data_IF_421015029043
#
_entry.id   IF_421015029043
#
_cell.length_a   1.000
_cell.length_b   1.000
_cell.length_c   1.000
_cell.angle_alpha   90.00
_cell.angle_beta   90.00
_cell.angle_gamma   90.00
#
_symmetry.space_group_name_H-M   'P 1'
#
loop_
_entity.id
_entity.type
_entity.pdbx_description
1 polymer ?
#
# COMPACT_ATOMS: atom_id res chain seq x y z
N UNK A 1 42.48 -10.08 3.51
CA UNK A 1 43.22 -9.26 2.53
C UNK A 1 43.07 -10.49 1.10
N UNK A 2 41.97 -10.44 0.42
CA UNK A 2 42.34 -12.08 -1.00
C UNK A 2 42.56 -11.47 -1.75
N UNK A 3 43.61 -11.62 -2.58
CA UNK A 3 44.33 -11.76 -4.05
C UNK A 3 43.89 -12.24 -4.64
N UNK A 4 42.15 -12.20 -5.18
CA UNK A 4 41.62 -12.52 -5.94
C UNK A 4 42.55 -12.11 -7.38
N UNK A 5 43.55 -13.40 -7.31
CA UNK A 5 44.53 -13.17 -8.79
C UNK A 5 44.14 -12.46 -10.40
N UNK A 6 42.48 -12.38 -10.59
CA UNK A 6 41.92 -11.90 -11.66
C UNK A 6 42.46 -12.88 -13.24
N UNK A 7 42.55 -14.19 -12.59
CA UNK A 7 42.58 -15.20 -13.55
C UNK A 7 41.47 -15.51 -13.79
N UNK A 8 41.02 -16.23 -14.95
CA UNK A 8 39.96 -17.14 -15.22
C UNK A 8 40.12 -17.79 -16.46
N UNK A 9 38.97 -19.38 -15.60
CA UNK A 9 39.27 -20.70 -16.73
C UNK A 9 39.01 -20.28 -18.13
N UNK A 10 38.99 -21.13 -18.90
CA UNK A 10 38.71 -21.34 -20.32
C UNK A 10 37.16 -21.40 -20.27
N UNK A 11 36.27 -21.21 -18.84
CA UNK A 11 34.96 -21.47 -19.03
C UNK A 11 34.22 -20.39 -18.18
N UNK A 12 34.98 -19.10 -17.82
CA UNK A 12 35.13 -17.89 -16.94
C UNK A 12 34.83 -17.54 -15.79
N UNK A 13 35.18 -18.83 -14.93
CA UNK A 13 35.19 -19.66 -13.63
C UNK A 13 36.60 -18.96 -12.90
N UNK A 14 36.52 -18.18 -11.49
CA UNK A 14 37.55 -17.31 -11.11
C UNK A 14 38.85 -18.86 -10.72
N UNK A 15 39.97 -18.46 -11.03
CA UNK A 15 41.10 -19.58 -11.04
C UNK A 15 41.39 -19.19 -9.31
N UNK A 16 41.17 -20.35 -8.66
CA UNK A 16 41.53 -19.99 -7.18
C UNK A 16 42.96 -21.15 -6.81
N UNK A 17 43.63 -20.04 -6.62
CA UNK A 17 44.97 -20.98 -6.16
C UNK A 17 45.19 -21.91 -4.93
N UNK A 18 45.42 -22.99 -5.62
CA UNK A 18 46.03 -23.73 -4.34
C UNK A 18 47.24 -23.54 -3.31
N UNK A 19 47.79 -22.24 -3.35
CA UNK A 19 48.93 -22.03 -2.71
C UNK A 19 48.42 -20.95 -1.80
N UNK A 20 46.86 -20.69 -1.29
CA UNK A 20 46.20 -19.60 -0.48
C UNK A 20 47.03 -20.42 0.86
N UNK A 21 47.93 -19.81 1.32
CA UNK A 21 48.12 -19.98 3.05
C UNK A 21 47.14 -19.05 4.07
N UNK A 22 46.88 -19.38 5.29
CA UNK A 22 46.18 -18.55 5.94
C UNK A 22 47.26 -18.29 6.95
N UNK A 23 47.92 -16.83 6.90
CA UNK A 23 48.87 -16.58 7.19
C UNK A 23 47.80 -16.22 9.11
N UNK A 24 48.18 -16.88 10.00
CA UNK A 24 47.13 -16.42 11.41
C UNK A 24 47.69 -15.12 12.37
N UNK A 25 47.89 -14.20 12.41
CA UNK A 25 48.05 -13.11 13.37
C UNK A 25 47.91 -13.16 14.50
N UNK A 26 46.88 -13.02 15.02
CA UNK A 26 46.00 -13.52 16.18
C UNK A 26 45.02 -14.66 16.34
N UNK A 27 44.74 -15.08 17.07
CA UNK A 27 44.09 -16.33 17.52
C UNK A 27 42.97 -15.59 18.62
N UNK A 28 42.23 -14.87 18.03
CA UNK A 28 40.96 -14.72 19.27
C UNK A 28 39.93 -15.97 19.38
N UNK A 29 39.51 -16.12 20.89
CA UNK A 29 38.64 -16.67 21.19
C UNK A 29 37.29 -16.50 21.13
N UNK A 30 36.31 -17.13 20.69
CA UNK A 30 35.03 -16.33 20.96
C UNK A 30 33.77 -17.82 21.46
N UNK A 31 32.73 -17.25 22.09
CA UNK A 31 31.88 -18.30 22.41
C UNK A 31 30.45 -17.79 22.09
N UNK A 32 29.99 -19.31 21.03
CA UNK A 32 28.55 -18.71 20.18
C UNK A 32 27.89 -18.89 21.24
N UNK A 33 26.86 -17.62 21.43
CA UNK A 33 25.73 -17.05 22.31
C UNK A 33 24.37 -17.57 21.41
N UNK A 34 24.86 -17.70 20.16
CA UNK A 34 22.89 -18.12 19.08
C UNK A 34 23.32 -18.27 17.75
N UNK A 35 22.62 -18.68 17.20
CA UNK A 35 22.30 -18.56 15.39
C UNK A 35 21.20 -17.71 15.43
N UNK A 36 21.88 -16.92 13.91
CA UNK A 36 20.90 -16.28 13.22
C UNK A 36 20.76 -16.67 11.36
N UNK A 37 19.37 -16.27 10.71
CA UNK A 37 19.40 -16.64 9.37
C UNK A 37 20.09 -15.47 9.09
N UNK A 38 20.59 -15.85 7.82
CA UNK A 38 21.91 -15.28 6.61
C UNK A 38 21.38 -13.94 6.44
N UNK A 39 21.82 -12.82 7.23
CA UNK A 39 21.96 -11.64 6.78
C UNK A 39 21.70 -10.64 5.53
N UNK A 40 20.83 -10.16 5.38
CA UNK A 40 20.81 -9.69 3.68
C UNK A 40 21.96 -9.22 3.16
N UNK A 41 22.75 -8.24 3.65
CA UNK A 41 24.21 -8.05 3.34
C UNK A 41 25.02 -9.10 3.23
N UNK A 42 25.17 -10.23 3.31
CA UNK A 42 25.90 -11.37 3.02
C UNK A 42 25.49 -11.25 1.50
N UNK A 43 26.87 -11.59 0.65
CA UNK A 43 26.61 -12.05 -0.19
C UNK A 43 26.57 -13.38 -0.49
N UNK A 44 25.34 -13.87 -1.47
CA UNK A 44 24.67 -15.05 -1.36
C UNK A 44 26.07 -16.13 -1.79
N UNK A 45 26.99 -15.99 -2.64
CA UNK A 45 28.12 -16.70 -2.52
C UNK A 45 29.64 -16.59 -2.04
N UNK A 46 29.02 -16.36 -0.62
CA UNK A 46 30.36 -15.56 0.07
C UNK A 46 30.42 -17.54 0.62
N UNK A 47 31.47 -18.34 0.61
CA UNK A 47 32.07 -19.26 1.12
C UNK A 47 32.30 -19.69 3.10
N UNK A 48 31.59 -20.24 3.54
CA UNK A 48 31.30 -20.59 4.61
C UNK A 48 30.26 -19.52 5.53
N UNK A 49 30.86 -19.60 7.02
CA UNK A 49 29.04 -19.33 7.52
C UNK A 49 30.18 -17.63 8.56
N UNK A 50 29.40 -16.74 8.12
CA UNK A 50 29.34 -15.63 9.02
C UNK A 50 29.19 -15.59 10.24
N UNK A 51 30.54 -14.86 11.61
CA UNK A 51 30.40 -14.43 12.39
C UNK A 51 30.19 -13.36 12.61
N UNK A 52 29.06 -12.88 13.24
CA UNK A 52 28.93 -11.63 13.99
C UNK A 52 29.41 -11.26 15.51
N UNK A 53 30.35 -10.65 15.51
CA UNK A 53 30.56 -10.27 17.03
C UNK A 53 30.27 -8.84 17.29
N UNK A 54 30.78 -8.15 18.85
CA UNK A 54 30.94 -7.08 19.08
C UNK A 54 31.89 -6.13 18.41
N UNK A 55 31.73 -5.10 18.37
CA UNK A 55 33.07 -4.02 17.36
C UNK A 55 33.69 -3.38 18.28
N UNK A 56 35.24 -3.76 18.89
CA UNK A 56 35.63 -2.97 19.21
C UNK A 56 35.91 -1.87 19.13
N UNK A 57 35.04 -0.22 19.79
CA UNK A 57 35.06 0.90 19.22
C UNK A 57 36.33 1.70 19.14
N UNK A 58 37.78 1.18 20.14
CA UNK A 58 38.13 1.96 19.93
C UNK A 58 39.66 1.42 19.02
N UNK A 59 39.42 0.95 18.04
CA UNK A 59 39.73 0.72 16.74
C UNK A 59 39.80 1.90 15.41
N UNK A 60 40.48 2.94 15.44
CA UNK A 60 40.46 3.98 15.12
C UNK A 60 40.36 3.67 13.31
N UNK A 61 41.04 2.38 12.61
CA UNK A 61 41.71 1.97 11.97
C UNK A 61 40.32 1.26 10.93
N UNK A 62 39.21 1.23 11.78
CA UNK A 62 37.55 0.00 11.54
C UNK A 62 37.02 1.32 10.64
N UNK A 63 36.36 0.78 9.62
CA UNK A 63 35.09 1.21 8.71
C UNK A 63 33.81 0.70 9.56
N UNK A 64 32.85 1.30 9.65
CA UNK A 64 31.76 1.42 10.16
C UNK A 64 30.55 1.81 9.28
N UNK A 65 29.63 0.54 9.23
CA UNK A 65 28.65 0.88 8.25
C UNK A 65 27.50 1.24 9.58
N UNK A 66 26.49 2.70 9.27
CA UNK A 66 25.47 2.91 10.17
C UNK A 66 24.04 2.46 9.60
N UNK A 67 23.29 2.03 9.88
CA UNK A 67 21.99 1.41 9.22
C UNK A 67 21.21 2.10 10.35
N UNK A 68 19.67 2.83 9.38
CA UNK A 68 19.14 3.79 10.42
C UNK A 68 18.24 4.13 9.45
N UNK A 69 16.53 3.72 9.81
CA UNK A 69 15.52 3.71 9.58
C UNK A 69 14.73 5.23 10.25
N UNK A 70 13.53 5.43 8.92
CA UNK A 70 13.14 7.04 9.33
C UNK A 70 11.80 6.78 9.58
N UNK A 71 11.15 7.44 10.34
CA UNK A 71 9.74 7.25 11.16
C UNK A 71 8.69 7.53 10.02
N UNK A 72 9.30 8.18 9.41
CA UNK A 72 8.16 9.00 8.31
C UNK A 72 9.36 8.25 6.82
N UNK A 73 8.99 7.30 5.86
CA UNK A 73 9.89 7.50 4.99
C UNK A 73 9.53 8.42 3.70
N UNK A 74 8.66 8.75 4.13
CA UNK A 74 9.27 10.44 2.89
C UNK A 74 10.82 11.40 3.26
N UNK A 75 11.06 11.11 4.55
CA UNK A 75 12.16 12.10 5.02
C UNK A 75 13.44 11.50 4.61
N UNK A 76 13.44 10.68 3.92
CA UNK A 76 14.38 9.48 3.84
C UNK A 76 14.98 10.28 2.64
N UNK A 77 14.50 10.85 1.77
CA UNK A 77 14.55 11.39 0.49
C UNK A 77 15.91 12.59 0.44
N UNK A 78 15.03 13.27 1.56
CA UNK A 78 15.69 14.59 2.06
C UNK A 78 16.78 14.45 2.85
N UNK A 79 16.47 13.25 3.81
CA UNK A 79 18.07 13.16 4.98
C UNK A 79 18.83 12.46 3.33
N UNK A 80 18.77 11.69 2.63
CA UNK A 80 19.96 11.23 2.08
C UNK A 80 20.24 12.20 1.08
N UNK A 81 19.61 12.94 0.28
CA UNK A 81 19.79 14.19 -0.27
C UNK A 81 21.26 15.21 0.40
N UNK A 82 20.56 15.66 1.81
CA UNK A 82 21.66 16.56 2.25
C UNK A 82 23.45 15.82 2.74
N UNK A 83 23.06 14.26 3.05
CA UNK A 83 24.16 13.96 4.04
C UNK A 83 25.01 13.12 2.74
N UNK A 84 24.30 12.55 2.03
CA UNK A 84 24.68 11.68 0.71
C UNK A 84 25.58 12.70 -0.34
N UNK A 85 24.74 13.65 -0.58
CA UNK A 85 25.37 14.69 -1.76
C UNK A 85 26.19 15.50 -1.14
N UNK A 86 25.57 16.43 -0.31
CA UNK A 86 26.13 17.60 -0.01
C UNK A 86 27.33 17.91 1.42
N UNK A 87 26.49 16.92 2.35
CA UNK A 87 27.73 16.86 3.03
C UNK A 87 28.91 15.74 2.92
N UNK A 88 28.88 15.06 1.64
CA UNK A 88 29.38 14.31 0.94
C UNK A 88 29.92 12.59 1.85
N UNK A 89 29.17 12.16 2.90
CA UNK A 89 28.83 10.95 3.31
C UNK A 89 28.64 10.07 2.51
N UNK A 90 29.25 8.94 2.25
CA UNK A 90 29.24 7.62 1.84
C UNK A 90 28.00 7.11 1.82
N UNK A 91 26.63 6.84 1.31
CA UNK A 91 26.04 5.90 1.54
C UNK A 91 24.76 5.55 0.52
N UNK A 92 23.57 4.90 0.69
CA UNK A 92 22.80 4.30 -0.27
C UNK A 92 21.53 3.97 0.80
N UNK A 93 19.98 4.48 0.06
CA UNK A 93 18.73 4.74 0.98
C UNK A 93 18.30 2.65 -0.42
N UNK A 94 17.52 2.02 0.68
CA UNK A 94 17.00 0.73 0.27
C UNK A 94 15.71 1.75 -0.74
N UNK A 95 15.90 1.52 -1.91
CA UNK A 95 15.14 2.18 -2.81
C UNK A 95 14.09 1.09 -2.88
N UNK A 96 13.89 -0.63 -3.04
CA UNK A 96 12.88 -1.39 -2.98
C UNK A 96 12.03 -0.83 -1.77
N UNK A 97 12.50 -0.84 -0.87
CA UNK A 97 11.56 -0.86 0.26
C UNK A 97 10.80 0.14 0.73
N UNK A 98 11.29 1.73 -0.14
CA UNK A 98 11.10 2.84 -0.44
C UNK A 98 9.94 2.82 -1.24
N UNK A 99 9.94 2.18 -2.48
CA UNK A 99 9.19 2.22 -3.46
C UNK A 99 7.82 1.24 -2.98
N UNK A 100 8.08 0.11 -2.24
CA UNK A 100 6.64 -0.75 -1.54
C UNK A 100 5.99 0.43 -0.70
N UNK A 101 6.75 1.40 -0.22
CA UNK A 101 6.02 2.57 0.90
C UNK A 101 5.35 3.50 -0.07
N UNK A 102 5.49 3.61 -1.20
CA UNK A 102 4.95 4.57 -2.28
C UNK A 102 6.11 6.25 -2.42
N UNK A 103 7.45 5.85 -2.08
CA UNK A 103 8.33 6.99 -1.68
C UNK A 103 9.37 6.66 -2.82
N UNK A 104 9.52 7.41 -3.89
CA UNK A 104 10.86 7.23 -4.82
C UNK A 104 11.66 8.55 -4.97
N UNK A 105 12.64 8.33 -5.08
CA UNK A 105 13.75 9.82 -5.92
C UNK A 105 12.92 9.89 -7.05
N UNK A 106 12.76 8.78 -8.00
CA UNK A 106 11.99 8.94 -9.26
C UNK A 106 10.74 9.58 -9.36
N UNK A 107 10.37 11.32 -9.29
CA UNK A 107 9.50 11.70 -9.70
C UNK A 107 8.20 11.15 -10.46
N UNK A 108 8.69 10.60 -12.00
CA UNK A 108 8.03 9.74 -12.73
C UNK A 108 7.23 8.49 -12.10
N UNK A 109 7.83 7.71 -11.23
CA UNK A 109 7.74 6.63 -10.68
C UNK A 109 6.48 6.66 -9.82
N UNK A 110 6.71 7.90 -8.68
CA UNK A 110 5.57 8.85 -7.94
C UNK A 110 4.63 8.83 -8.47
N UNK A 111 4.45 9.48 -9.86
CA UNK A 111 3.54 10.39 -10.26
C UNK A 111 2.70 9.57 -11.29
N UNK A 112 3.41 8.43 -11.75
CA UNK A 112 2.73 7.17 -12.43
C UNK A 112 1.77 6.39 -11.43
N UNK A 113 2.11 6.39 -10.09
CA UNK A 113 1.43 5.48 -9.76
C UNK A 113 0.51 6.20 -9.15
N UNK A 114 0.43 7.50 -8.47
CA UNK A 114 -0.36 8.16 -8.20
C UNK A 114 -1.72 7.99 -9.55
N UNK A 115 -1.30 8.65 -10.48
CA UNK A 115 -1.79 8.70 -11.85
C UNK A 115 -2.83 7.08 -11.97
N UNK A 116 -2.22 6.13 -11.39
CA UNK A 116 -2.83 4.98 -11.48
C UNK A 116 -4.20 4.67 -11.13
N UNK A 117 -3.61 5.04 -9.52
CA UNK A 117 -4.47 5.09 -8.36
C UNK A 117 -6.19 5.99 -8.91
N UNK A 118 -5.78 6.91 -9.23
CA UNK A 118 -6.73 8.01 -9.57
C UNK A 118 -7.64 7.35 -11.07
N UNK A 119 -7.05 6.91 -11.82
CA UNK A 119 -7.51 5.97 -12.84
C UNK A 119 -8.73 5.04 -12.28
N UNK A 120 -8.26 4.51 -11.40
CA UNK A 120 -8.65 3.15 -10.96
C UNK A 120 -10.19 3.95 -9.73
N UNK A 121 -9.79 4.86 -9.01
CA UNK A 121 -11.03 5.40 -8.33
C UNK A 121 -12.07 5.89 -9.30
N UNK A 122 -11.63 6.80 -10.60
CA UNK A 122 -12.69 7.02 -11.38
C UNK A 122 -13.32 5.74 -11.84
N UNK A 123 -13.11 4.90 -12.54
CA UNK A 123 -13.71 3.63 -12.39
C UNK A 123 -14.47 2.95 -11.91
N UNK A 124 -14.15 3.05 -10.36
CA UNK A 124 -14.56 2.36 -9.30
C UNK A 124 -16.01 3.09 -8.75
N UNK A 125 -16.05 5.06 -8.77
CA UNK A 125 -16.80 5.89 -8.51
C UNK A 125 -17.93 5.55 -9.79
N UNK A 126 -17.67 5.40 -11.00
CA UNK A 126 -18.42 5.45 -12.08
C UNK A 126 -19.18 4.16 -12.34
N UNK A 127 -18.61 3.14 -11.97
CA UNK A 127 -19.56 2.18 -11.93
C UNK A 127 -20.31 2.21 -10.32
N UNK A 128 -20.06 2.62 -9.37
CA UNK A 128 -20.64 2.72 -8.28
C UNK A 128 -21.96 3.76 -8.16
N UNK A 129 -21.45 4.92 -8.95
CA UNK A 129 -22.53 6.08 -9.22
C UNK A 129 -23.53 5.28 -10.02
N UNK A 130 -23.41 4.20 -11.03
CA UNK A 130 -24.57 4.31 -11.86
C UNK A 130 -25.13 3.03 -11.72
N UNK A 131 -24.94 2.18 -10.12
CA UNK A 131 -25.50 1.05 -9.50
C UNK A 131 -26.58 2.03 -8.64
N UNK A 132 -25.44 2.72 -7.60
CA UNK A 132 -26.94 3.11 -7.33
C UNK A 132 -27.29 4.21 -7.58
N UNK A 133 -27.72 4.94 -8.97
CA UNK A 133 -28.29 5.87 -9.51
C UNK A 133 -29.83 4.48 -9.91
N UNK A 134 -29.18 3.49 -10.49
CA UNK A 134 -30.38 2.61 -11.04
C UNK A 134 -30.91 2.14 -10.11
N UNK A 135 -30.47 1.65 -8.29
CA UNK A 135 -31.51 1.60 -7.64
C UNK A 135 -32.56 2.19 -6.92
N UNK A 136 -31.65 3.75 -7.04
CA UNK A 136 -32.95 4.72 -6.29
C UNK A 136 -33.89 5.26 -7.50
N UNK A 137 -32.99 5.08 -9.06
CA UNK A 137 -34.42 5.19 -10.17
C UNK A 137 -35.90 4.29 -10.05
N UNK A 138 -35.16 3.11 -10.02
CA UNK A 138 -36.07 2.04 -9.54
C UNK A 138 -36.65 2.54 -8.10
N UNK A 139 -36.55 2.39 -7.20
CA UNK A 139 -37.06 2.63 -5.56
C UNK A 139 -38.31 4.06 -5.54
N UNK A 140 -37.75 5.08 -6.37
CA UNK A 140 -38.66 6.43 -6.78
C UNK A 140 -39.60 5.37 -7.99
N UNK A 141 -39.19 4.96 -8.99
CA UNK A 141 -40.41 4.80 -9.91
C UNK A 141 -41.53 3.91 -9.21
N UNK A 142 -41.23 2.83 -7.87
CA UNK A 142 -42.34 1.93 -7.51
C UNK A 142 -42.75 3.02 -6.66
N UNK A 143 -42.34 4.18 -6.07
CA UNK A 143 -43.03 5.03 -5.48
C UNK A 143 -43.98 6.21 -6.29
N UNK A 144 -43.96 6.12 -7.24
CA UNK A 144 -44.45 7.04 -7.75
C UNK A 144 -46.20 7.71 -7.23
N UNK A 145 -46.60 6.22 -7.07
CA UNK A 145 -48.29 6.78 -6.68
C UNK A 145 -48.25 7.71 -5.01
N UNK A 146 -46.89 7.40 -4.14
CA UNK A 146 -46.92 7.62 -2.89
C UNK A 146 -46.68 9.67 -3.13
N UNK A 147 -45.35 9.82 -3.82
CA UNK A 147 -44.78 10.83 -4.05
C UNK A 147 -46.39 12.15 -4.67
N UNK A 148 -47.34 11.28 -6.25
CA UNK A 148 -48.23 11.61 -6.36
C UNK A 148 -48.98 12.10 -5.37
N UNK A 149 -49.68 11.09 -3.98
CA UNK A 149 -50.06 11.45 -3.28
C UNK A 149 -50.12 12.51 -2.13
N UNK A 150 -48.71 12.62 -2.22
CA UNK A 150 -47.69 13.63 -0.83
C UNK A 150 -48.10 15.13 -1.85
N UNK A 151 -47.91 15.26 -3.14
CA UNK A 151 -47.64 16.48 -4.08
C UNK A 151 -49.58 16.56 -3.86
N UNK A 152 -50.63 16.16 -4.07
CA UNK A 152 -51.74 16.43 -3.80
C UNK A 152 -52.42 17.05 -2.88
N UNK A 153 -51.92 16.62 -1.54
CA UNK A 153 -51.87 17.02 -0.16
C UNK A 153 -50.87 18.38 -0.23
N UNK A 154 -50.11 18.98 -0.58
CA UNK A 154 -50.10 20.10 -0.65
C UNK A 154 -48.44 19.98 -0.04
N UNK A 155 -47.51 19.28 -0.58
CA UNK A 155 -45.91 18.87 -0.41
C UNK A 155 -45.49 19.84 -1.87
N UNK A 156 -44.51 20.05 -1.35
CA UNK A 156 -43.33 21.28 -2.24
C UNK A 156 -42.42 20.52 -3.09
N UNK A 157 -42.19 20.16 -3.93
CA UNK A 157 -40.59 19.78 -4.44
C UNK A 157 -39.85 19.37 -3.40
N UNK A 158 -39.24 20.76 -3.09
CA UNK A 158 -38.22 20.38 -1.88
C UNK A 158 -37.78 19.40 -0.83
N UNK A 159 -39.42 19.41 -0.34
CA UNK A 159 -39.71 18.50 0.65
C UNK A 159 -39.75 17.08 0.19
N UNK A 160 -39.95 16.91 -1.21
CA UNK A 160 -40.27 15.59 -1.81
C UNK A 160 -38.54 14.90 -1.83
N UNK A 161 -37.74 16.24 -2.47
CA UNK A 161 -36.08 16.05 -2.79
C UNK A 161 -35.30 15.57 -1.43
N UNK A 162 -36.06 16.68 -0.13
CA UNK A 162 -34.71 15.91 1.20
C UNK A 162 -35.75 14.88 1.52
N UNK A 163 -36.98 14.03 0.86
CA UNK A 163 -36.77 12.88 1.67
C UNK A 163 -35.93 11.89 1.37
N UNK A 164 -35.79 11.90 -0.37
CA UNK A 164 -35.30 10.71 -0.73
C UNK A 164 -34.13 11.36 -0.45
N UNK A 165 -33.27 12.12 -0.24
CA UNK A 165 -31.68 12.47 0.35
C UNK A 165 -31.43 12.21 1.50
N UNK A 166 -32.52 12.12 2.43
CA UNK A 166 -32.92 11.73 3.51
C UNK A 166 -32.34 9.96 4.27
N UNK A 167 -33.38 9.66 2.75
CA UNK A 167 -33.27 8.20 2.67
C UNK A 167 -31.62 7.37 2.34
N UNK A 168 -30.98 8.30 0.90
CA UNK A 168 -29.75 8.16 0.72
C UNK A 168 -28.80 8.27 1.56
N UNK A 169 -28.84 8.92 2.73
CA UNK A 169 -27.86 9.32 3.44
C UNK A 169 -28.00 8.26 4.88
N UNK A 170 -29.38 7.91 5.45
CA UNK A 170 -29.63 7.10 5.97
C UNK A 170 -28.73 5.42 5.44
N UNK A 171 -29.21 5.13 4.32
CA UNK A 171 -28.40 3.94 3.53
C UNK A 171 -26.69 3.83 3.61
N UNK A 172 -26.64 5.30 3.40
CA UNK A 172 -25.09 5.72 3.55
C UNK A 172 -24.40 5.50 4.83
N UNK A 173 -25.05 5.94 5.88
CA UNK A 173 -24.30 5.98 7.04
C UNK A 173 -24.34 4.60 7.84
N UNK A 174 -25.36 3.34 7.15
CA UNK A 174 -25.30 2.36 7.64
C UNK A 174 -24.32 1.95 6.20
N UNK A 175 -24.04 1.96 5.04
CA UNK A 175 -23.73 0.96 3.86
C UNK A 175 -22.23 0.88 4.15
N UNK A 176 -21.69 2.83 4.40
CA UNK A 176 -20.31 3.01 4.31
C UNK A 176 -18.80 2.38 5.05
N UNK A 177 -19.77 2.23 6.58
CA UNK A 177 -19.13 1.30 7.80
C UNK A 177 -19.30 -0.30 7.24
N UNK A 178 -20.01 -0.54 7.13
CA UNK A 178 -20.01 -2.04 6.50
C UNK A 178 -19.45 -2.28 5.48
N UNK A 179 -19.24 -1.33 4.43
CA UNK A 179 -18.00 -1.36 3.75
C UNK A 179 -16.90 -1.36 3.84
N UNK A 180 -16.72 -0.16 4.79
CA UNK A 180 -15.27 -0.65 5.03
C UNK A 180 -14.83 -2.06 5.94
N UNK A 181 -15.94 -2.42 6.34
CA UNK A 181 -15.45 -3.44 7.64
C UNK A 181 -15.34 -4.49 6.51
N UNK A 182 -16.27 -5.15 5.92
CA UNK A 182 -16.49 -5.68 4.35
C UNK A 182 -14.49 -5.68 3.64
N UNK A 183 -14.64 -4.57 3.48
CA UNK A 183 -13.16 -3.98 2.85
C UNK A 183 -12.02 -4.98 3.47
N UNK A 184 -11.30 -4.19 4.56
CA UNK A 184 -10.91 -4.85 5.82
C UNK A 184 -11.25 -6.23 6.22
N UNK A 185 -11.86 -6.97 6.30
CA UNK A 185 -12.03 -8.46 5.98
C UNK A 185 -11.77 -8.92 5.19
N UNK A 186 -12.23 -8.55 4.06
CA UNK A 186 -11.66 -9.44 2.91
C UNK A 186 -10.35 -9.00 2.59
N UNK A 187 -9.35 -8.26 2.97
CA UNK A 187 -7.92 -8.29 2.77
C UNK A 187 -7.09 -8.83 3.90
N UNK A 188 -8.25 -9.03 4.89
CA UNK A 188 -7.63 -9.88 6.43
C UNK A 188 -7.82 -11.74 5.69
N UNK A 189 -9.12 -11.95 5.04
CA UNK A 189 -8.88 -13.14 4.97
C UNK A 189 -8.60 -13.82 3.98
N UNK A 190 -8.11 -12.74 2.65
CA UNK A 190 -6.90 -12.65 1.63
C UNK A 190 -5.69 -13.12 2.23
N UNK A 191 -5.22 -12.48 3.09
CA UNK A 191 -3.79 -12.19 3.39
C UNK A 191 -3.76 -13.60 4.49
N UNK A 192 -4.76 -14.13 5.05
CA UNK A 192 -4.84 -15.42 5.74
C UNK A 192 -4.48 -16.74 4.71
N UNK A 193 -5.21 -16.63 3.73
CA UNK A 193 -5.93 -17.95 2.63
C UNK A 193 -4.36 -17.75 1.76
N UNK A 194 -3.69 -16.98 1.60
CA UNK A 194 -2.61 -16.29 0.62
C UNK A 194 -1.09 -15.79 1.16
N UNK A 195 -1.20 -16.13 2.09
CA UNK A 195 -0.16 -15.10 3.05
C UNK A 195 1.33 -16.22 2.86
N UNK A 196 1.28 -17.36 2.65
CA UNK A 196 2.14 -18.70 2.96
C UNK A 196 2.62 -18.66 1.39
N UNK A 197 1.66 -18.15 0.72
CA UNK A 197 2.03 -17.96 -0.90
C UNK A 197 2.84 -16.98 -1.13
N UNK A 198 2.37 -16.04 -0.66
CA UNK A 198 2.73 -14.76 -1.37
C UNK A 198 3.98 -14.64 -0.81
N UNK A 199 4.42 -15.53 0.77
CA UNK A 199 5.99 -15.39 1.46
C UNK A 199 6.69 -16.26 0.72
N UNK A 200 6.11 -17.28 -0.25
CA UNK A 200 7.17 -18.28 -0.69
C UNK A 200 7.55 -17.72 -1.71
N UNK A 201 6.82 -16.87 -2.46
CA UNK A 201 6.97 -16.16 -4.15
C UNK A 201 7.93 -14.85 -3.88
N UNK A 202 7.64 -14.17 -2.91
CA UNK A 202 8.72 -12.81 -2.23
C UNK A 202 10.22 -13.81 -2.17
N UNK A 203 9.93 -14.64 -1.17
CA UNK A 203 11.35 -15.30 -0.72
C UNK A 203 12.29 -15.88 -2.37
N UNK A 204 11.19 -16.47 -2.93
CA UNK A 204 11.82 -16.65 -4.66
C UNK A 204 12.70 -15.68 -5.18
N UNK A 205 12.00 -14.47 -5.18
CA UNK A 205 12.35 -13.56 -6.26
C UNK A 205 13.55 -12.76 -5.91
N UNK A 206 13.06 -12.20 -4.16
CA UNK A 206 14.56 -11.52 -3.24
C UNK A 206 15.46 -12.54 -3.05
N UNK A 207 15.03 -13.36 -3.00
CA UNK A 207 16.53 -14.64 -2.73
C UNK A 207 17.00 -13.65 -1.69
N UNK A 208 16.59 -14.83 -0.31
CA UNK A 208 17.26 -14.36 0.85
C UNK A 208 15.87 -14.45 2.03
N UNK A 209 15.75 -13.49 3.03
CA UNK A 209 15.17 -13.87 4.00
C UNK A 209 13.32 -13.63 3.74
N UNK A 210 12.62 -14.42 4.22
CA UNK A 210 10.87 -14.91 4.73
C UNK A 210 10.77 -13.38 4.62
N UNK A 211 10.04 -12.65 3.92
CA UNK A 211 9.31 -11.16 4.45
C UNK A 211 7.98 -11.65 5.02
N UNK A 212 8.29 -11.37 6.12
CA UNK A 212 6.70 -10.68 6.86
C UNK A 212 5.78 -10.02 6.52
N UNK A 213 4.88 -10.33 5.93
CA UNK A 213 3.52 -9.31 5.80
C UNK A 213 2.81 -9.43 6.83
N UNK A 214 2.85 -8.07 7.35
CA UNK A 214 1.91 -7.51 7.98
C UNK A 214 1.04 -6.56 7.83
N UNK A 215 -0.28 -6.79 7.96
CA UNK A 215 -1.66 -5.59 7.89
C UNK A 215 -1.57 -4.61 8.21
N UNK A 216 -1.21 -3.45 7.70
CA UNK A 216 -1.61 -2.03 8.38
C UNK A 216 -2.40 -1.69 7.93
N UNK A 217 -3.46 -0.98 8.56
CA UNK A 217 -4.84 0.09 8.44
C UNK A 217 -3.86 1.47 8.26
N UNK A 218 -4.11 1.99 7.13
CA UNK A 218 -4.19 3.59 7.21
C UNK A 218 -5.38 4.54 7.53
N UNK A 219 -5.12 4.84 8.81
CA UNK A 219 -6.43 6.24 9.04
C UNK A 219 -6.43 7.02 8.04
N UNK A 220 -6.16 7.41 7.40
CA UNK A 220 -5.82 8.91 6.05
C UNK A 220 -6.71 8.39 5.01
N UNK A 221 -6.09 6.81 5.16
CA UNK A 221 -7.05 6.17 3.73
C UNK A 221 -8.18 5.96 3.96
N UNK A 222 -8.64 5.10 4.60
CA UNK A 222 -10.02 5.18 5.27
C UNK A 222 -10.78 6.21 5.35
N UNK A 223 -10.48 7.60 5.77
CA UNK A 223 -10.95 9.11 6.19
C UNK A 223 -11.23 9.06 4.60
N UNK A 224 -9.90 9.12 3.82
CA UNK A 224 -10.26 9.70 2.27
C UNK A 224 -11.58 8.53 0.97
N UNK A 225 -11.27 7.29 1.73
CA UNK A 225 -12.79 6.42 1.24
C UNK A 225 -13.92 7.10 1.88
N UNK A 226 -14.20 7.06 3.03
CA UNK A 226 -15.42 7.83 3.77
C UNK A 226 -15.66 9.25 2.57
N UNK A 227 -14.70 10.17 2.25
CA UNK A 227 -15.04 11.10 1.93
C UNK A 227 -15.42 11.04 0.35
N UNK A 228 -14.75 10.07 -0.15
CA UNK A 228 -15.26 9.39 -1.76
C UNK A 228 -16.74 8.33 -2.19
N UNK A 229 -17.01 7.91 -0.83
CA UNK A 229 -17.82 7.39 -0.85
C UNK A 229 -19.38 8.10 -0.17
N UNK A 230 -18.95 9.02 0.17
CA UNK A 230 -20.12 10.16 0.51
C UNK A 230 -20.48 10.97 -0.53
N UNK A 231 -19.27 11.83 -1.40
CA UNK A 231 -19.91 12.09 -2.83
C UNK A 231 -19.98 11.21 -3.56
N UNK A 232 -19.47 10.09 -3.97
CA UNK A 232 -19.97 8.74 -4.89
C UNK A 232 -21.47 9.05 -4.45
N UNK A 233 -21.95 8.84 -3.64
CA UNK A 233 -23.51 8.74 -2.77
C UNK A 233 -24.88 9.93 -3.49
N UNK A 234 -23.75 11.03 -2.81
CA UNK A 234 -24.44 12.47 -2.99
C UNK A 234 -24.73 12.79 -4.57
N UNK A 235 -24.00 12.12 -5.25
CA UNK A 235 -23.74 12.62 -7.03
C UNK A 235 -24.94 11.95 -7.08
N UNK A 236 -25.20 9.96 -7.21
CA UNK A 236 -25.59 9.24 -7.56
C UNK A 236 -27.13 9.77 -7.24
N UNK A 237 -27.60 10.29 -5.78
CA UNK A 237 -29.06 10.67 -5.87
C UNK A 237 -29.74 12.17 -6.35
N UNK A 238 -28.76 12.90 -7.18
CA UNK A 238 -28.85 13.58 -6.86
C UNK A 238 -30.17 13.78 -8.01
N UNK A 239 -29.92 13.07 -9.83
CA UNK A 239 -30.74 12.94 -10.67
C UNK A 239 -32.46 12.33 -10.57
N UNK A 240 -32.18 10.96 -9.22
CA UNK A 240 -33.47 10.58 -9.10
C UNK A 240 -34.12 11.13 -7.98
N UNK A 241 -33.47 12.26 -6.85
CA UNK A 241 -34.32 13.09 -6.28
C UNK A 241 -35.00 14.22 -7.24
N UNK A 242 -34.81 14.90 -8.00
CA UNK A 242 -34.86 15.34 -9.20
C UNK A 242 -36.14 14.75 -9.39
N UNK A 243 -36.19 13.99 -10.10
CA UNK A 243 -37.21 12.66 -11.03
C UNK A 243 -38.49 12.77 -9.81
N UNK A 244 -38.63 12.44 -8.67
CA UNK A 244 -39.03 12.01 -7.82
C UNK A 244 -39.94 13.23 -7.76
N UNK A 245 -39.10 14.45 -7.54
CA UNK A 245 -39.66 15.90 -7.03
C UNK A 245 -40.85 16.45 -8.31
N UNK A 246 -40.62 15.71 -9.64
CA UNK A 246 -41.34 16.50 -10.69
C UNK A 246 -42.66 15.64 -10.96
N UNK A 247 -43.10 14.84 -10.26
CA UNK A 247 -44.06 13.54 -10.09
C UNK A 247 -45.44 14.22 -10.19
N UNK A 248 -46.00 14.35 -10.92
CA UNK A 248 -47.67 15.16 -10.27
C UNK A 248 -48.50 14.46 -10.43
N UNK A 249 -49.35 14.68 -9.44
CA UNK A 249 -50.94 13.96 -9.08
C UNK A 249 -51.58 13.12 -10.02
N UNK A 250 -51.49 14.36 -11.46
CA UNK A 250 -52.43 13.30 -12.41
C UNK A 250 -51.53 12.15 -13.03
N UNK A 251 -49.94 12.57 -13.46
CA UNK A 251 -49.28 11.60 -13.24
C UNK A 251 -49.44 9.97 -12.80
N UNK A 252 -48.92 10.17 -11.70
CA UNK A 252 -49.12 9.11 -10.34
C UNK A 252 -50.47 8.24 -10.34
N UNK A 253 -51.67 9.06 -10.72
CA UNK A 253 -52.87 7.91 -11.01
C UNK A 253 -53.17 7.12 -12.27
N UNK A 254 -52.34 7.75 -13.37
CA UNK A 254 -52.77 7.19 -14.85
C UNK A 254 -51.00 5.85 -14.54
N UNK A 255 -50.08 5.86 -13.84
CA UNK A 255 -49.44 5.10 -14.48
C UNK A 255 -49.94 3.48 -13.36
#
# INVERSE_FOLDING_TARGET
NNPITGEYDDKGNIIISDDETLETNTLKQYTIVGFYERPSFENYTAPGYTAITFSDLSDQSAFYDAYYTMKNPQDVIDFSNYYFFEEGLGGSTNNEVLMYQGVSQYETYTSSLNGMIIILIVIIMTGSIALIYNAFSISVSERTVQFGLLSSIGATKKQIRKSVRFEALVLGLIGIPLGILAGIGGIGVTFFLLGDKLKTFTTSIVGGNSVQFHMSVSWVGIAAAVVIACITLAVSVIKPAFRASRITAIEAIRS
#
